data_IF_395508810974
#
_entry.id   IF_395508810974
#
_cell.length_a   1.000
_cell.length_b   1.000
_cell.length_c   1.000
_cell.angle_alpha   90.00
_cell.angle_beta   90.00
_cell.angle_gamma   90.00
#
_symmetry.space_group_name_H-M   'P 1'
#
loop_
_entity.id
_entity.type
_entity.pdbx_description
1 polymer ?
#
# COMPACT_ATOMS: atom_id res chain seq x y z
N UNK A 1 -0.18 4.80 73.86
CA UNK A 1 0.65 4.07 72.78
C UNK A 1 1.07 4.87 71.46
N UNK A 2 2.54 5.13 71.84
CA UNK A 2 3.58 4.62 70.82
C UNK A 2 2.92 5.55 69.74
N UNK A 3 3.46 6.57 68.80
CA UNK A 3 5.09 6.39 67.82
C UNK A 3 5.04 6.51 66.40
N UNK A 4 5.54 7.03 65.78
CA UNK A 4 6.74 8.64 65.78
C UNK A 4 6.23 9.93 64.48
N UNK A 5 6.52 10.87 64.92
CA UNK A 5 7.84 11.21 64.27
C UNK A 5 8.90 10.72 63.05
N UNK A 6 9.06 11.91 62.36
CA UNK A 6 9.61 13.05 61.85
C UNK A 6 10.50 13.39 61.04
N UNK A 7 10.44 14.17 60.59
CA UNK A 7 11.56 15.21 59.10
C UNK A 7 12.02 14.46 57.58
N UNK A 8 11.92 15.34 56.96
CA UNK A 8 12.61 15.61 55.31
C UNK A 8 11.98 15.76 54.48
N UNK A 9 11.96 17.68 54.15
CA UNK A 9 12.92 18.46 54.28
C UNK A 9 14.24 18.06 53.05
N UNK A 10 13.70 18.28 51.63
CA UNK A 10 14.64 19.11 50.36
C UNK A 10 13.50 19.22 49.15
N UNK A 11 13.25 20.43 49.11
CA UNK A 11 13.91 21.45 48.18
C UNK A 11 14.11 20.73 46.43
N UNK A 12 13.59 20.97 45.70
CA UNK A 12 13.87 21.00 44.14
C UNK A 12 13.07 21.94 43.51
N UNK A 13 13.17 23.22 44.13
CA UNK A 13 13.09 24.70 42.40
C UNK A 13 13.87 23.79 41.14
N UNK A 14 13.01 23.63 40.30
CA UNK A 14 13.34 23.69 38.92
C UNK A 14 11.99 24.74 38.20
N UNK A 15 12.25 25.92 37.91
CA UNK A 15 11.68 25.92 36.58
C UNK A 15 12.81 25.75 35.26
N UNK A 16 12.02 25.16 34.69
CA UNK A 16 12.27 25.20 32.94
C UNK A 16 11.68 25.25 32.12
N UNK A 17 11.72 26.81 31.66
CA UNK A 17 11.34 27.37 30.49
C UNK A 17 10.61 26.46 29.22
N UNK A 18 9.50 26.63 29.34
CA UNK A 18 8.44 26.69 27.77
C UNK A 18 9.32 26.63 26.77
N UNK A 19 10.34 25.29 26.23
CA UNK A 19 10.84 25.72 24.88
C UNK A 19 9.78 23.88 24.25
N UNK A 20 8.58 24.69 23.41
CA UNK A 20 7.83 23.77 22.03
C UNK A 20 8.24 22.68 22.66
N UNK A 21 7.77 21.76 22.91
CA UNK A 21 7.99 20.56 22.34
C UNK A 21 6.46 20.41 20.88
N UNK A 22 7.21 20.60 19.97
CA UNK A 22 6.18 19.87 18.75
C UNK A 22 6.30 18.87 18.99
N UNK A 23 4.73 18.17 18.56
CA UNK A 23 4.35 16.65 19.19
C UNK A 23 4.84 15.72 18.48
N UNK A 24 4.83 14.60 19.67
CA UNK A 24 5.03 12.87 18.98
C UNK A 24 3.87 12.70 18.21
N UNK A 25 2.28 13.08 18.08
CA UNK A 25 1.17 12.91 17.85
C UNK A 25 1.46 12.14 16.09
N UNK A 26 2.27 12.60 15.34
CA UNK A 26 2.05 12.37 13.64
C UNK A 26 2.51 11.01 13.90
N UNK A 27 3.84 10.96 14.47
CA UNK A 27 4.46 8.92 14.88
C UNK A 27 3.51 8.07 15.06
N UNK A 28 2.32 8.52 16.22
CA UNK A 28 1.48 7.22 16.65
C UNK A 28 0.12 7.39 15.51
N UNK A 29 -0.25 8.71 14.85
CA UNK A 29 -1.16 7.90 13.85
C UNK A 29 -0.64 7.36 12.58
N UNK A 30 0.60 7.21 12.49
CA UNK A 30 1.26 6.70 11.78
C UNK A 30 1.60 5.55 11.67
N UNK A 31 2.03 5.21 12.67
CA UNK A 31 1.99 3.61 13.56
C UNK A 31 0.64 2.52 13.07
N UNK A 32 -0.42 3.33 13.94
CA UNK A 32 -1.71 2.93 13.29
C UNK A 32 -2.83 2.99 11.94
N UNK A 33 -2.35 3.51 11.47
CA UNK A 33 -2.12 3.48 10.12
C UNK A 33 -1.78 1.78 8.70
N UNK A 34 -0.33 2.21 9.27
CA UNK A 34 0.35 1.32 8.75
C UNK A 34 0.00 -0.50 9.18
N UNK A 35 -0.10 -0.49 10.51
CA UNK A 35 -0.76 -1.31 11.46
C UNK A 35 -2.17 -1.87 10.56
N UNK A 36 -2.84 -1.24 10.64
CA UNK A 36 -4.02 -1.30 9.87
C UNK A 36 -4.29 -1.52 8.04
N UNK A 37 -2.98 -1.74 7.55
CA UNK A 37 -2.27 -1.29 6.00
C UNK A 37 -1.66 -3.26 5.99
N UNK A 38 -1.17 -3.06 7.14
CA UNK A 38 -0.73 -4.13 7.24
C UNK A 38 -1.92 -5.50 7.08
N UNK A 39 -3.03 -5.79 8.85
CA UNK A 39 -3.93 -6.48 8.28
C UNK A 39 -4.62 -6.36 7.17
N UNK A 40 -4.60 -5.45 6.77
CA UNK A 40 -5.90 -5.44 5.19
C UNK A 40 -4.81 -6.32 4.06
N UNK A 41 -3.56 -6.03 4.01
CA UNK A 41 -2.60 -6.52 2.81
C UNK A 41 -2.98 -8.81 4.01
N UNK A 42 -2.72 -8.73 4.91
CA UNK A 42 -2.91 -9.89 5.15
C UNK A 42 -4.04 -10.61 5.18
N UNK A 43 -5.19 -9.70 4.84
CA UNK A 43 -6.58 -9.95 4.71
C UNK A 43 -6.59 -10.56 3.16
N UNK A 44 -6.04 -9.57 2.50
CA UNK A 44 -6.01 -10.38 1.19
C UNK A 44 -5.49 -11.32 0.59
N UNK A 45 -4.19 -11.53 1.64
CA UNK A 45 -3.12 -12.57 1.26
C UNK A 45 -3.99 -13.61 1.51
N UNK A 46 -4.70 -13.78 3.10
CA UNK A 46 -5.70 -14.89 3.21
C UNK A 46 -6.66 -15.11 2.34
N UNK A 47 -6.70 -14.38 1.02
CA UNK A 47 -7.86 -15.42 0.29
C UNK A 47 -9.54 -14.70 0.90
N UNK A 48 -9.92 -13.58 1.01
CA UNK A 48 -11.22 -12.87 1.61
C UNK A 48 -12.19 -13.95 0.99
N UNK A 49 -12.51 -15.10 0.97
CA UNK A 49 -13.98 -15.53 1.29
C UNK A 49 -13.91 -16.75 2.64
N UNK A 50 -14.25 -16.21 3.20
CA UNK A 50 -14.75 -17.23 4.81
C UNK A 50 -15.39 -18.60 4.34
N UNK A 51 -14.08 -19.35 4.79
CA UNK A 51 -14.29 -20.73 4.56
C UNK A 51 -13.04 -21.32 5.20
N UNK A 52 -13.04 -21.87 6.36
CA UNK A 52 -12.52 -23.11 6.91
C UNK A 52 -12.33 -24.14 5.99
N UNK A 53 -10.84 -24.00 5.50
CA UNK A 53 -10.04 -25.61 5.18
C UNK A 53 -8.99 -25.17 4.45
N UNK A 54 -7.37 -25.49 5.69
CA UNK A 54 -6.43 -25.01 5.12
C UNK A 54 -5.95 -26.75 4.30
N UNK A 55 -6.47 -26.93 3.31
CA UNK A 55 -5.42 -27.87 2.58
C UNK A 55 -6.20 -28.01 0.85
N UNK A 56 -5.44 -27.97 0.04
CA UNK A 56 -5.55 -27.83 -1.68
C UNK A 56 -6.04 -26.73 -2.33
N UNK A 57 -5.76 -25.84 -2.46
CA UNK A 57 -5.54 -24.38 -3.37
C UNK A 57 -4.01 -24.24 -3.69
N UNK A 58 -2.78 -24.60 -4.35
CA UNK A 58 -1.71 -24.56 -4.52
C UNK A 58 -1.52 -24.29 -5.72
N UNK A 59 -2.71 -22.85 -6.13
CA UNK A 59 -2.48 -22.20 -7.21
C UNK A 59 -2.30 -20.97 -7.07
N UNK A 60 -1.19 -20.37 -5.98
CA UNK A 60 -1.12 -18.77 -5.54
C UNK A 60 -1.72 -17.68 -6.63
N UNK A 61 -2.29 -16.70 -5.62
CA UNK A 61 -2.52 -15.85 -7.02
C UNK A 61 -1.08 -14.87 -6.86
N UNK A 62 -0.13 -14.91 -5.95
CA UNK A 62 1.61 -14.59 -6.11
C UNK A 62 2.41 -15.85 -6.22
N UNK A 63 3.28 -15.35 -7.29
CA UNK A 63 4.71 -16.18 -7.30
C UNK A 63 5.21 -16.17 -6.80
N UNK A 64 5.71 -15.07 -5.85
CA UNK A 64 6.61 -14.96 -4.69
C UNK A 64 5.58 -13.91 -3.45
N UNK A 65 5.99 -14.17 -2.42
CA UNK A 65 6.09 -13.57 -1.20
C UNK A 65 6.12 -12.26 -0.70
N UNK A 66 5.48 -11.07 -0.65
CA UNK A 66 6.65 -10.28 0.09
C UNK A 66 6.67 -10.06 1.48
N UNK A 67 7.86 -9.68 1.56
CA UNK A 67 8.14 -9.55 3.22
C UNK A 67 7.64 -8.18 3.35
N UNK A 68 7.48 -8.11 4.97
CA UNK A 68 6.61 -7.17 5.82
C UNK A 68 7.53 -6.16 5.46
N UNK A 69 8.51 -5.39 5.19
CA UNK A 69 9.65 -4.53 4.72
C UNK A 69 8.88 -4.01 3.57
N UNK A 70 8.69 -4.76 2.79
CA UNK A 70 7.88 -4.62 1.37
C UNK A 70 6.43 -3.80 1.50
N UNK A 71 5.69 -4.82 2.32
CA UNK A 71 4.69 -4.35 3.18
C UNK A 71 4.56 -3.01 3.33
N UNK A 72 5.45 -2.64 4.44
CA UNK A 72 5.38 -1.45 4.51
C UNK A 72 5.91 -0.30 3.68
N UNK A 73 7.00 -0.21 2.75
CA UNK A 73 7.08 0.67 2.03
C UNK A 73 5.97 1.04 1.00
N UNK A 74 5.68 -0.14 0.55
CA UNK A 74 4.41 0.01 -0.52
C UNK A 74 3.18 0.63 0.39
N UNK A 75 2.62 0.63 1.84
CA UNK A 75 1.90 1.54 2.51
C UNK A 75 2.24 2.61 2.89
N UNK A 76 3.29 3.00 2.46
CA UNK A 76 4.28 4.41 2.74
C UNK A 76 4.31 5.14 1.29
N UNK A 77 4.71 4.46 0.20
CA UNK A 77 4.31 4.75 -0.84
C UNK A 77 2.74 5.41 -1.12
N UNK A 78 1.78 4.50 -1.07
CA UNK A 78 0.61 5.07 -1.28
C UNK A 78 -0.13 6.27 -0.33
N UNK A 79 0.66 6.10 1.14
CA UNK A 79 -0.06 7.58 1.92
C UNK A 79 0.97 8.43 1.87
N UNK A 80 1.81 8.66 0.56
CA UNK A 80 2.55 9.91 0.02
C UNK A 80 1.74 10.88 -0.14
N UNK A 81 1.97 12.18 0.22
CA UNK A 81 1.54 13.28 -0.21
C UNK A 81 1.42 13.60 -1.73
N UNK A 82 0.65 14.38 -2.11
CA UNK A 82 0.57 14.67 -3.56
C UNK A 82 -0.94 14.61 -4.53
N UNK A 83 -1.40 14.13 -3.69
CA UNK A 83 -3.27 14.09 -4.34
C UNK A 83 -3.59 15.24 -4.27
N UNK A 84 -4.51 15.51 -4.89
CA UNK A 84 -5.24 16.82 -5.12
C UNK A 84 -7.03 16.40 -3.50
N UNK A 85 -7.75 17.49 -3.34
CA UNK A 85 -9.03 17.39 -2.56
C UNK A 85 -9.40 16.18 -2.67
N UNK A 86 -9.75 16.57 -4.49
CA UNK A 86 -10.53 15.74 -5.35
C UNK A 86 -9.99 14.44 -5.42
N UNK A 87 -9.08 14.01 -5.52
CA UNK A 87 -8.26 12.67 -6.35
C UNK A 87 -8.10 12.17 -4.85
N UNK A 88 -8.32 12.64 -3.44
CA UNK A 88 -7.62 12.02 -2.34
C UNK A 88 -9.23 11.55 -1.85
N UNK A 89 -10.35 12.10 -1.91
CA UNK A 89 -11.34 11.70 -1.72
C UNK A 89 -11.88 9.92 -2.44
N UNK A 90 -11.40 10.25 -3.74
CA UNK A 90 -11.77 9.06 -4.76
C UNK A 90 -11.01 7.69 -4.27
N UNK A 91 -9.34 8.21 -3.75
CA UNK A 91 -8.74 7.42 -3.66
C UNK A 91 -8.75 6.61 -2.38
N UNK A 92 -9.83 7.32 -1.25
CA UNK A 92 -9.76 6.02 -0.17
C UNK A 92 -10.67 5.29 -0.40
N UNK A 93 -11.97 6.05 -1.15
CA UNK A 93 -12.77 4.51 -1.91
C UNK A 93 -12.15 3.31 -2.29
N UNK A 94 -11.28 3.67 -3.18
CA UNK A 94 -10.80 2.57 -4.09
C UNK A 94 -9.30 2.17 -3.70
N UNK A 95 -8.95 2.69 -2.35
CA UNK A 95 -7.33 2.03 -2.06
C UNK A 95 -7.44 0.36 -1.67
N UNK A 96 -8.37 -0.51 -1.45
CA UNK A 96 -7.96 -1.63 -1.26
C UNK A 96 -7.90 -2.34 -2.42
N UNK A 97 -8.62 -1.63 -3.67
CA UNK A 97 -8.14 -2.25 -5.04
C UNK A 97 -6.58 -1.66 -5.54
N UNK A 98 -6.39 -0.56 -5.31
CA UNK A 98 -5.16 -0.36 -4.99
C UNK A 98 -4.17 -1.31 -4.58
N UNK A 99 -4.08 -1.26 -3.47
CA UNK A 99 -3.11 -2.59 -2.33
C UNK A 99 -3.03 -3.53 -3.43
N UNK A 100 -4.79 -4.15 -3.57
CA UNK A 100 -4.72 -6.00 -4.13
C UNK A 100 -3.70 -5.19 -6.03
N UNK A 101 -3.76 -4.77 -6.79
CA UNK A 101 -3.26 -4.34 -7.69
C UNK A 101 -2.07 -4.41 -7.34
N UNK A 102 -1.29 -3.33 -6.52
CA UNK A 102 0.18 -3.56 -6.27
C UNK A 102 0.76 -4.65 -5.90
N UNK A 103 0.08 -5.20 -5.11
CA UNK A 103 0.51 -6.59 -4.35
C UNK A 103 0.91 -7.76 -6.03
N UNK A 104 -0.30 -7.90 -6.80
CA UNK A 104 -0.34 -8.99 -8.00
C UNK A 104 0.98 -8.55 -8.54
N UNK A 105 1.06 -7.17 -8.86
CA UNK A 105 1.88 -6.47 -10.21
C UNK A 105 3.27 -6.91 -9.53
N UNK A 106 3.48 -6.27 -8.26
CA UNK A 106 5.07 -6.74 -7.67
C UNK A 106 5.13 -8.01 -7.25
N UNK A 107 4.21 -9.31 -7.59
CA UNK A 107 4.54 -10.33 -6.98
C UNK A 107 3.96 -11.72 -7.80
N UNK A 108 3.40 -11.42 -8.59
CA UNK A 108 2.80 -12.43 -9.83
C UNK A 108 3.32 -11.96 -11.00
N UNK A 109 4.49 -13.42 -11.27
CA UNK A 109 5.07 -12.75 -12.53
C UNK A 109 4.23 -13.77 -13.83
N UNK A 110 4.05 -14.75 -13.52
CA UNK A 110 3.42 -16.12 -14.57
C UNK A 110 2.05 -15.50 -14.80
N UNK A 111 1.33 -15.12 -14.15
CA UNK A 111 -0.13 -14.52 -14.97
C UNK A 111 -0.73 -13.27 -14.00
N UNK A 112 -0.22 -12.27 -14.15
CA UNK A 112 -0.26 -11.10 -14.07
C UNK A 112 -1.54 -10.14 -14.39
N UNK A 113 -1.78 -10.40 -15.46
CA UNK A 113 -2.89 -9.74 -16.08
C UNK A 113 -3.97 -10.91 -15.90
N UNK A 114 -3.45 -12.02 -15.93
CA UNK A 114 -5.21 -12.90 -15.69
C UNK A 114 -5.49 -12.65 -14.50
N UNK A 115 -4.85 -12.46 -13.22
CA UNK A 115 -4.90 -12.00 -11.73
C UNK A 115 -5.38 -11.03 -11.73
N UNK A 116 -5.14 -9.20 -13.04
CA UNK A 116 -5.47 -8.52 -12.72
C UNK A 116 -7.09 -8.44 -13.64
N UNK A 117 -7.47 -9.58 -14.86
CA UNK A 117 -8.85 -9.62 -15.07
C UNK A 117 -10.05 -9.47 -14.66
N UNK A 118 -9.78 -9.93 -13.30
CA UNK A 118 -11.46 -9.75 -12.29
C UNK A 118 -11.41 -8.54 -12.00
N UNK A 119 -10.73 -7.11 -12.23
CA UNK A 119 -10.59 -6.02 -11.27
C UNK A 119 -10.92 -5.16 -12.81
N UNK A 120 -11.02 -5.70 -14.29
CA UNK A 120 -11.33 -4.92 -15.39
C UNK A 120 -12.40 -4.71 -15.06
N UNK A 121 -12.31 -3.31 -15.63
CA UNK A 121 -13.77 -2.49 -15.96
C UNK A 121 -14.29 -3.33 -17.64
N UNK A 122 -15.49 -3.60 -17.51
CA UNK A 122 -16.82 -4.03 -18.89
C UNK A 122 -16.03 -3.14 -20.06
N UNK A 123 -15.75 -3.98 -21.36
CA UNK A 123 -15.60 -3.44 -22.63
C UNK A 123 -14.08 -2.67 -22.68
N UNK A 124 -13.00 -2.58 -20.95
CA UNK A 124 -11.74 -2.01 -21.82
C UNK A 124 -10.81 -3.90 -21.94
N UNK A 125 -9.88 -3.20 -23.18
CA UNK A 125 -8.79 -3.83 -23.80
C UNK A 125 -7.71 -3.49 -23.24
N UNK A 126 -6.62 -4.40 -23.23
CA UNK A 126 -5.52 -3.87 -22.36
C UNK A 126 -4.89 -5.10 -23.32
N UNK A 127 -3.15 -4.71 -23.33
CA UNK A 127 -2.35 -5.76 -23.52
C UNK A 127 -1.21 -5.43 -22.06
N UNK A 128 -1.73 -6.18 -20.94
CA UNK A 128 -0.83 -5.55 -19.52
C UNK A 128 0.74 -6.71 -19.56
N UNK A 129 1.24 -5.52 -19.63
CA UNK A 129 3.26 -6.43 -19.75
C UNK A 129 3.05 -6.36 -17.83
N UNK A 130 4.18 -6.64 -17.27
CA UNK A 130 4.63 -6.89 -16.33
C UNK A 130 5.68 -6.13 -16.18
N UNK A 131 5.65 -5.04 -15.11
CA UNK A 131 7.36 -4.48 -14.55
C UNK A 131 8.02 -5.25 -14.57
N UNK A 132 8.14 -6.96 -14.16
CA UNK A 132 9.62 -7.30 -14.16
C UNK A 132 10.05 -7.87 -15.12
N UNK A 133 9.18 -7.89 -16.90
CA UNK A 133 9.68 -8.28 -17.72
C UNK A 133 10.36 -7.03 -18.41
N UNK A 134 10.34 -5.72 -17.29
CA UNK A 134 10.85 -4.78 -18.50
C UNK A 134 12.46 -4.84 -17.76
N UNK A 135 12.86 -5.55 -16.67
CA UNK A 135 13.74 -5.62 -15.49
C UNK A 135 14.77 -7.30 -16.02
N UNK A 136 15.98 -6.47 -16.40
CA UNK A 136 16.36 -8.36 -17.21
C UNK A 136 17.29 -8.85 -16.02
N UNK A 137 17.31 -8.53 -14.75
CA UNK A 137 17.96 -9.07 -13.84
C UNK A 137 17.24 -9.43 -12.73
N UNK A 138 15.70 -8.78 -12.59
CA UNK A 138 15.12 -9.23 -11.62
C UNK A 138 14.79 -10.34 -11.73
N UNK A 139 14.75 -11.63 -10.22
CA UNK A 139 14.64 -12.95 -9.85
C UNK A 139 12.79 -12.61 -9.93
N UNK A 140 12.47 -13.65 -10.60
CA UNK A 140 10.92 -14.25 -10.51
C UNK A 140 10.59 -14.31 -8.50
N UNK A 141 11.78 -14.86 -7.92
CA UNK A 141 11.09 -15.48 -6.97
C UNK A 141 11.16 -14.44 -5.61
N UNK A 142 11.10 -12.78 -6.13
CA UNK A 142 11.28 -12.36 -4.71
C UNK A 142 10.08 -11.06 -5.72
N UNK A 143 9.53 -10.48 -4.86
CA UNK A 143 8.97 -9.46 -5.14
C UNK A 143 9.32 -7.84 -5.39
N UNK A 144 8.75 -7.44 -6.40
CA UNK A 144 9.60 -6.07 -7.05
C UNK A 144 8.81 -4.67 -5.13
N UNK A 145 9.53 -4.20 -5.61
CA UNK A 145 9.49 -2.90 -4.36
C UNK A 145 8.43 -1.84 -4.87
N UNK A 146 7.78 -1.52 -4.11
CA UNK A 146 7.03 -0.33 -4.52
C UNK A 146 7.82 0.95 -4.59
N UNK A 147 8.09 1.67 -4.55
CA UNK A 147 8.94 2.90 -4.42
C UNK A 147 8.25 3.95 -4.44
N UNK A 148 7.39 4.71 -5.44
CA UNK A 148 6.62 5.91 -5.63
C UNK A 148 4.99 5.21 -6.09
N UNK A 149 3.91 6.08 -5.51
CA UNK A 149 2.99 5.78 -5.87
C UNK A 149 2.18 7.80 -6.11
N UNK A 150 1.95 8.01 -7.31
CA UNK A 150 2.46 9.38 -7.23
C UNK A 150 1.80 9.66 -8.75
N UNK A 151 2.16 11.00 -9.15
CA UNK A 151 1.43 11.49 -10.64
C UNK A 151 -0.60 11.33 -10.44
N UNK A 152 -0.73 11.76 -9.46
CA UNK A 152 -2.07 11.52 -9.32
C UNK A 152 -2.86 12.99 -10.00
N UNK A 153 -3.87 12.12 -10.89
CA UNK A 153 -4.64 12.78 -12.09
C UNK A 153 -6.17 12.73 -11.76
N UNK A 154 -6.93 13.50 -11.57
CA UNK A 154 -8.48 13.43 -11.54
C UNK A 154 -8.51 13.48 -13.25
N UNK A 155 -9.46 12.30 -13.36
CA UNK A 155 -9.90 11.94 -15.45
C UNK A 155 -11.05 12.55 -15.52
N UNK A 156 -12.12 12.19 -14.83
CA UNK A 156 -13.30 12.41 -14.17
C UNK A 156 -13.93 12.52 -12.91
N UNK A 157 -15.06 13.19 -13.40
CA UNK A 157 -15.75 13.06 -11.53
C UNK A 157 -15.59 11.43 -10.93
N UNK A 158 -15.51 10.50 -11.81
CA UNK A 158 -15.71 8.78 -11.02
C UNK A 158 -14.68 8.26 -11.69
N UNK A 159 -13.57 8.87 -11.90
CA UNK A 159 -11.94 8.19 -12.33
C UNK A 159 -10.92 9.61 -12.43
N UNK A 160 -9.81 8.37 -11.84
CA UNK A 160 -8.28 8.99 -11.62
C UNK A 160 -7.11 8.40 -11.75
N UNK A 161 -6.12 8.56 -12.66
CA UNK A 161 -5.14 7.99 -12.96
C UNK A 161 -3.50 8.05 -11.33
N UNK A 162 -2.96 7.47 -11.74
CA UNK A 162 -1.74 7.35 -10.84
C UNK A 162 -0.81 6.55 -11.38
N UNK A 163 0.66 6.91 -11.32
CA UNK A 163 1.98 6.14 -11.56
C UNK A 163 2.27 5.68 -10.37
N UNK A 164 3.08 4.29 -10.44
CA UNK A 164 3.57 3.26 -9.76
C UNK A 164 5.11 2.95 -10.44
N UNK A 165 5.52 3.28 -9.52
CA UNK A 165 7.16 3.64 -9.77
C UNK A 165 7.84 1.76 -9.17
N UNK A 166 8.13 1.35 -9.67
CA UNK A 166 8.57 -0.31 -9.28
C UNK A 166 10.01 -0.05 -9.31
N UNK A 167 11.04 -1.20 -8.12
CA UNK A 167 12.32 -1.58 -8.20
C UNK A 167 12.76 -2.75 -7.85
N UNK A 168 13.76 -3.01 -8.74
CA UNK A 168 14.09 -4.33 -8.27
C UNK A 168 15.20 -4.19 -6.96
N UNK A 169 14.93 -4.64 -6.01
CA UNK A 169 16.11 -4.47 -4.56
C UNK A 169 17.57 -5.16 -5.28
N UNK A 170 17.64 -6.18 -5.66
CA UNK A 170 18.59 -7.16 -6.46
C UNK A 170 19.33 -6.33 -7.44
N UNK A 171 19.03 -5.79 -8.32
CA UNK A 171 19.81 -4.97 -9.17
C UNK A 171 19.72 -3.47 -9.58
N UNK A 172 19.03 -3.05 -8.86
CA UNK A 172 18.39 -1.63 -8.64
C UNK A 172 17.73 -0.73 -10.01
N UNK A 173 17.84 -2.14 -11.02
CA UNK A 173 16.48 -1.91 -12.11
C UNK A 173 15.14 -0.84 -11.57
N UNK A 174 14.83 0.18 -12.28
CA UNK A 174 13.64 0.54 -12.03
C UNK A 174 12.78 0.77 -13.81
N UNK A 175 11.25 0.43 -13.16
CA UNK A 175 10.37 0.81 -14.22
C UNK A 175 8.92 1.13 -14.08
N UNK A 176 7.86 1.81 -14.88
CA UNK A 176 6.99 2.94 -14.31
C UNK A 176 5.58 2.14 -14.85
N UNK A 177 4.54 2.31 -14.74
CA UNK A 177 2.85 1.93 -14.97
C UNK A 177 2.52 2.85 -14.19
N UNK A 178 1.67 3.38 -15.22
CA UNK A 178 0.49 3.71 -14.97
C UNK A 178 -0.80 2.96 -14.96
N UNK A 179 -1.78 3.29 -14.33
CA UNK A 179 -3.21 2.61 -13.81
C UNK A 179 -4.29 3.83 -14.01
N UNK A 180 -5.46 3.84 -14.49
CA UNK A 180 -6.65 4.69 -14.26
C UNK A 180 -7.54 3.99 -13.87
N UNK A 181 -8.17 4.10 -13.04
CA UNK A 181 -9.32 3.48 -12.47
C UNK A 181 -11.15 4.16 -12.25
N UNK A 182 -11.62 3.68 -12.38
CA UNK A 182 -12.96 4.10 -12.68
C UNK A 182 -14.08 3.45 -11.93
N UNK A 183 -14.77 4.50 -11.43
CA UNK A 183 -15.87 3.90 -10.06
C UNK A 183 -17.04 3.42 -11.65
N UNK A 184 -17.48 2.45 -11.33
CA UNK A 184 -18.77 2.08 -12.10
C UNK A 184 -20.01 2.12 -11.46
N UNK A 185 -21.28 2.23 -12.14
CA UNK A 185 -22.36 2.71 -11.59
C UNK A 185 -23.12 2.07 -10.66
N UNK A 186 -22.69 0.81 -10.10
CA UNK A 186 -23.19 -0.03 -8.90
C UNK A 186 -22.30 0.64 -7.70
N UNK A 187 -21.28 1.38 -8.01
CA UNK A 187 -20.25 1.82 -7.15
C UNK A 187 -19.13 0.98 -7.06
N UNK A 188 -19.01 0.03 -7.65
CA UNK A 188 -17.62 -0.78 -7.61
C UNK A 188 -16.50 0.02 -8.67
N UNK A 189 -15.03 -0.01 -7.52
CA UNK A 189 -14.02 0.30 -8.69
C UNK A 189 -13.42 -0.70 -9.41
N UNK A 190 -13.06 -0.23 -10.52
CA UNK A 190 -12.37 -1.11 -11.74
C UNK A 190 -11.45 -0.49 -12.46
N UNK A 191 -10.48 -1.20 -12.84
CA UNK A 191 -9.36 -0.57 -14.09
C UNK A 191 -9.76 -0.30 -15.34
N UNK A 192 -9.61 0.59 -15.58
CA UNK A 192 -9.93 1.42 -16.91
C UNK A 192 -8.53 1.68 -17.76
N UNK A 193 -7.60 1.31 -17.49
CA UNK A 193 -6.34 1.62 -18.14
C UNK A 193 -5.35 1.24 -17.51
N UNK A 194 -4.24 -0.09 -18.39
CA UNK A 194 -3.26 0.40 -17.88
C UNK A 194 -1.51 0.22 -18.91
N UNK A 195 -0.65 0.75 -18.51
CA UNK A 195 0.19 1.34 -19.41
C UNK A 195 1.30 1.07 -19.27
N UNK A 196 2.66 0.97 -19.81
CA UNK A 196 4.07 1.55 -19.52
C UNK A 196 4.61 2.73 -20.46
N UNK A 197 5.19 3.99 -20.16
CA UNK A 197 5.83 4.45 -21.13
C UNK A 197 7.17 3.67 -21.71
#
# INVERSE_FOLDING_TARGET
MREKNMKVLKLCLLAVLGLGVAEPIQAQNMLERINSGLERVNRVLAGGSVGNNAAAARGGMLDAQPSDAQLMRMVQAMNAPGKSEEVEALYQEAKELISGILLITSCNFSSPGRQLARYKAPGVHWNFINANLLMTHHSSSLCLDVQRVDAWKLEARNAFSFRVQYVSEQSGESTERFFTLTRQPDGVWMISGASSY
#
